data_IF_844458573982
#
_entry.id   IF_844458573982
#
_cell.length_a   1.000
_cell.length_b   1.000
_cell.length_c   1.000
_cell.angle_alpha   90.00
_cell.angle_beta   90.00
_cell.angle_gamma   90.00
#
_symmetry.space_group_name_H-M   'P 1'
#
loop_
_entity.id
_entity.type
_entity.pdbx_description
1 polymer ?
#
# COMPACT_ATOMS: atom_id res chain seq x y z
N UNK A 1 32.30 -20.24 31.66
CA UNK A 1 33.59 -20.63 31.05
C UNK A 1 33.16 -21.58 29.87
N UNK A 2 33.40 -20.92 27.87
CA UNK A 2 33.59 -22.17 27.34
C UNK A 2 34.16 -21.44 25.85
N UNK A 3 35.39 -20.86 25.63
CA UNK A 3 35.98 -20.26 24.41
C UNK A 3 36.33 -21.93 23.75
N UNK A 4 35.39 -22.31 22.28
CA UNK A 4 35.67 -22.59 22.07
C UNK A 4 36.68 -22.76 20.24
N UNK A 5 37.99 -22.70 20.44
CA UNK A 5 39.23 -22.36 19.44
C UNK A 5 38.74 -23.33 18.64
N UNK A 6 38.63 -22.99 17.03
CA UNK A 6 39.11 -23.79 16.05
C UNK A 6 40.49 -23.23 15.30
N UNK A 7 41.07 -24.30 15.29
CA UNK A 7 42.60 -24.35 14.51
C UNK A 7 42.56 -25.54 13.67
N UNK A 8 42.68 -25.25 12.31
CA UNK A 8 43.02 -26.70 11.57
C UNK A 8 43.64 -26.16 10.25
N UNK A 9 44.45 -26.46 9.78
CA UNK A 9 45.52 -25.92 9.29
C UNK A 9 45.68 -26.19 7.53
N UNK A 10 46.36 -25.55 6.60
CA UNK A 10 46.92 -25.53 5.52
C UNK A 10 46.39 -26.54 4.26
N UNK A 11 46.26 -25.72 3.28
CA UNK A 11 46.58 -26.71 1.85
C UNK A 11 46.79 -25.42 0.77
N UNK A 12 48.29 -26.04 0.54
CA UNK A 12 49.23 -25.06 -0.66
C UNK A 12 48.35 -25.34 -2.04
N UNK A 13 48.37 -24.12 -2.76
CA UNK A 13 47.81 -24.54 -4.41
C UNK A 13 48.84 -23.35 -5.17
N UNK A 14 49.50 -24.53 -6.26
CA UNK A 14 50.30 -23.69 -6.62
C UNK A 14 50.07 -22.56 -7.82
N UNK A 15 50.55 -21.75 -8.19
CA UNK A 15 51.02 -20.78 -9.22
C UNK A 15 50.11 -21.13 -10.77
N UNK A 16 49.28 -20.66 -11.35
CA UNK A 16 48.91 -20.68 -13.07
C UNK A 16 49.32 -18.91 -13.21
N UNK A 17 50.30 -18.83 -14.30
CA UNK A 17 50.67 -17.17 -14.44
C UNK A 17 49.12 -16.85 -14.90
N UNK A 18 49.27 -15.53 -14.81
CA UNK A 18 48.19 -14.36 -15.55
C UNK A 18 48.41 -14.13 -16.37
N UNK A 19 47.57 -14.66 -17.43
CA UNK A 19 47.55 -14.38 -18.63
C UNK A 19 46.85 -12.44 -19.08
N UNK A 20 48.39 -12.15 -19.57
CA UNK A 20 47.84 -9.80 -19.45
C UNK A 20 47.16 -10.35 -20.78
N UNK A 21 45.68 -10.31 -21.08
CA UNK A 21 45.05 -10.18 -22.37
C UNK A 21 44.96 -8.38 -22.07
N UNK A 22 45.79 -7.93 -22.80
CA UNK A 22 45.73 -6.24 -23.46
C UNK A 22 44.42 -6.24 -24.42
N UNK A 23 43.45 -6.57 -24.08
CA UNK A 23 42.34 -5.60 -24.93
C UNK A 23 42.78 -4.58 -24.82
N UNK A 24 42.63 -4.13 -25.91
CA UNK A 24 42.29 -2.43 -26.08
C UNK A 24 40.84 -1.86 -25.81
N UNK A 25 40.30 -1.55 -24.38
CA UNK A 25 39.05 -1.46 -24.47
C UNK A 25 38.50 0.14 -25.18
N UNK A 26 37.93 -0.15 -25.80
CA UNK A 26 37.59 1.51 -26.77
C UNK A 26 35.99 1.42 -25.45
N UNK A 27 36.01 2.62 -24.94
CA UNK A 27 35.31 2.72 -23.87
C UNK A 27 34.13 3.52 -24.55
N UNK A 28 32.86 3.05 -25.02
CA UNK A 28 32.01 3.93 -25.38
C UNK A 28 30.90 3.92 -24.12
N UNK A 29 31.34 5.39 -23.97
CA UNK A 29 30.63 6.18 -22.77
C UNK A 29 29.23 6.47 -22.80
N UNK A 30 28.28 5.51 -22.92
CA UNK A 30 27.21 5.26 -22.82
C UNK A 30 26.63 5.58 -21.36
N UNK A 31 26.28 6.94 -21.13
CA UNK A 31 25.43 7.76 -19.69
C UNK A 31 24.79 6.32 -19.15
N UNK A 32 25.30 5.88 -17.57
CA UNK A 32 24.51 5.11 -17.24
C UNK A 32 22.81 5.59 -17.13
N UNK A 33 22.22 5.07 -18.01
CA UNK A 33 20.66 5.03 -17.95
C UNK A 33 20.18 4.33 -16.11
N UNK A 34 20.22 5.17 -15.26
CA UNK A 34 20.20 4.70 -14.25
C UNK A 34 18.16 4.28 -14.23
N UNK A 35 18.48 3.05 -14.67
CA UNK A 35 17.01 1.74 -14.15
C UNK A 35 17.18 2.25 -12.26
N UNK A 36 17.01 3.22 -12.14
CA UNK A 36 16.42 3.02 -10.64
C UNK A 36 15.23 2.59 -10.54
N UNK A 37 14.97 1.27 -10.38
CA UNK A 37 13.61 0.64 -10.19
C UNK A 37 13.09 1.08 -9.38
N UNK A 38 12.47 2.16 -9.90
CA UNK A 38 11.10 2.63 -9.59
C UNK A 38 10.21 0.78 -9.34
N UNK A 39 10.16 0.51 -7.96
CA UNK A 39 9.38 -0.28 -7.78
C UNK A 39 8.02 0.61 -7.94
N UNK A 40 7.36 0.09 -9.59
CA UNK A 40 6.02 0.45 -9.54
C UNK A 40 5.57 -0.11 -8.38
N UNK A 41 5.02 0.20 -7.17
CA UNK A 41 3.98 -0.33 -6.45
C UNK A 41 2.92 -0.21 -7.02
N UNK A 42 2.94 -1.60 -7.34
CA UNK A 42 1.05 -1.95 -8.05
C UNK A 42 0.15 -1.40 -6.72
N UNK A 43 -0.05 -0.33 -7.02
CA UNK A 43 -1.50 0.21 -6.36
C UNK A 43 -2.61 -0.16 -6.01
N UNK A 44 -3.22 -0.99 -5.51
CA UNK A 44 -4.26 -2.04 -5.67
C UNK A 44 -5.24 -0.73 -6.12
N UNK A 45 -6.41 -0.47 -6.91
CA UNK A 45 -7.40 0.42 -6.27
C UNK A 45 -8.65 -0.80 -6.38
N UNK A 46 -9.16 -0.23 -5.02
CA UNK A 46 -10.42 -1.45 -4.55
C UNK A 46 -11.93 -0.56 -5.14
N UNK A 47 -12.59 -0.93 -5.18
CA UNK A 47 -14.24 -0.21 -6.25
C UNK A 47 -14.62 0.60 -4.36
N UNK A 48 -15.22 1.44 -4.37
CA UNK A 48 -16.27 1.51 -3.64
C UNK A 48 -17.62 0.82 -2.78
N UNK A 49 -17.80 0.12 -3.89
CA UNK A 49 -18.92 -1.11 -3.82
C UNK A 49 -18.04 -2.38 -3.15
N UNK A 50 -17.01 -2.83 -3.24
CA UNK A 50 -15.99 -3.66 -2.49
C UNK A 50 -15.95 -3.20 -1.01
N UNK A 51 -16.03 -1.96 -0.87
CA UNK A 51 -15.93 -1.29 0.43
C UNK A 51 -17.09 -1.62 1.36
N UNK A 52 -17.95 -0.86 0.61
CA UNK A 52 -19.61 -1.00 0.90
C UNK A 52 -20.00 -2.33 1.21
N UNK A 53 -19.29 -3.59 0.51
CA UNK A 53 -19.89 -4.57 0.86
C UNK A 53 -19.01 -4.98 1.80
N UNK A 54 -18.32 -4.90 2.48
CA UNK A 54 -17.40 -5.52 3.44
C UNK A 54 -18.13 -4.78 4.97
N UNK A 55 -18.43 -3.89 4.80
CA UNK A 55 -19.14 -2.51 5.96
C UNK A 55 -20.89 -3.81 6.08
N UNK A 56 -21.25 -3.70 5.07
CA UNK A 56 -22.61 -4.28 4.88
C UNK A 56 -22.57 -5.51 5.73
N UNK A 57 -21.65 -6.60 5.95
CA UNK A 57 -21.11 -7.70 6.21
C UNK A 57 -20.97 -7.59 7.61
N UNK A 58 -20.72 -6.14 8.03
CA UNK A 58 -20.41 -5.98 9.53
C UNK A 58 -21.69 -6.04 10.52
N UNK A 59 -22.36 -5.59 9.47
CA UNK A 59 -23.76 -4.76 10.19
C UNK A 59 -24.41 -6.04 9.87
N UNK A 60 -24.31 -6.97 8.69
CA UNK A 60 -25.29 -8.24 8.87
C UNK A 60 -24.67 -9.29 9.97
N UNK A 61 -23.25 -9.38 10.36
CA UNK A 61 -22.89 -10.17 11.98
C UNK A 61 -23.13 -9.24 13.30
N UNK A 62 -23.65 -8.01 13.26
CA UNK A 62 -24.40 -7.18 14.55
C UNK A 62 -22.61 -6.38 15.11
N UNK A 63 -21.93 -6.54 14.31
CA UNK A 63 -20.49 -5.66 14.55
C UNK A 63 -20.57 -4.24 14.70
N UNK A 64 -21.44 -3.62 13.73
CA UNK A 64 -21.76 -2.44 14.02
C UNK A 64 -23.36 -2.50 13.65
N UNK A 65 -23.83 -1.00 13.90
CA UNK A 65 -25.07 -0.67 13.31
C UNK A 65 -25.31 -0.40 12.27
N UNK A 66 -26.24 -0.22 11.21
CA UNK A 66 -26.40 0.72 9.69
C UNK A 66 -26.40 1.89 10.00
N UNK A 67 -26.78 2.50 11.44
CA UNK A 67 -26.41 3.97 11.52
C UNK A 67 -25.19 4.38 11.52
N UNK A 68 -23.78 3.42 12.10
CA UNK A 68 -22.50 3.44 12.05
C UNK A 68 -22.04 3.12 11.17
N UNK A 69 -22.20 2.29 10.10
CA UNK A 69 -21.95 1.78 8.85
C UNK A 69 -22.02 3.26 7.77
N UNK A 70 -23.19 4.09 7.86
CA UNK A 70 -24.00 5.12 7.07
C UNK A 70 -22.86 6.29 7.53
N UNK A 71 -22.51 6.80 8.52
CA UNK A 71 -21.73 7.31 8.80
C UNK A 71 -20.42 7.12 8.50
N UNK A 72 -19.80 5.89 8.23
CA UNK A 72 -18.29 5.49 7.61
C UNK A 72 -18.78 5.79 6.17
N UNK A 73 -19.53 5.52 5.55
CA UNK A 73 -19.87 5.63 4.15
C UNK A 73 -19.95 7.35 3.91
N UNK A 74 -20.17 8.01 4.95
CA UNK A 74 -20.76 9.39 4.53
C UNK A 74 -19.27 10.09 5.09
N UNK A 75 -18.45 9.43 5.50
CA UNK A 75 -16.71 10.01 5.35
C UNK A 75 -15.84 9.66 4.23
N UNK A 76 -16.31 8.75 3.66
CA UNK A 76 -16.13 8.23 2.08
C UNK A 76 -16.57 9.29 1.52
N UNK A 77 -17.99 9.87 1.20
CA UNK A 77 -18.56 10.48 -0.26
C UNK A 77 -18.06 12.24 0.32
N UNK A 78 -17.34 12.59 1.66
CA UNK A 78 -16.78 13.19 2.26
C UNK A 78 -15.44 13.82 1.77
N UNK A 79 -14.60 12.47 1.10
CA UNK A 79 -13.06 12.30 0.46
C UNK A 79 -12.23 12.26 1.60
N UNK A 80 -12.97 11.58 2.76
CA UNK A 80 -11.75 11.41 4.11
C UNK A 80 -11.39 9.84 4.06
N UNK A 81 -11.77 9.32 3.50
CA UNK A 81 -11.31 8.07 2.98
C UNK A 81 -10.70 7.36 1.86
N UNK A 82 -9.58 7.48 1.24
CA UNK A 82 -9.00 7.04 0.04
C UNK A 82 -7.87 6.38 0.27
N UNK A 83 -7.42 6.08 1.63
CA UNK A 83 -6.10 5.27 1.94
C UNK A 83 -6.52 4.29 3.04
N UNK A 84 -5.86 3.54 3.47
CA UNK A 84 -5.89 2.83 4.37
C UNK A 84 -5.12 3.45 5.66
N UNK A 85 -4.49 4.48 5.74
CA UNK A 85 -4.52 5.34 6.81
C UNK A 85 -5.17 6.91 6.96
N UNK A 86 -5.96 7.30 5.84
CA UNK A 86 -6.83 7.79 6.32
C UNK A 86 -8.12 6.99 6.74
N UNK A 87 -8.65 6.14 6.54
CA UNK A 87 -9.16 5.14 7.07
C UNK A 87 -9.19 5.15 8.44
N UNK A 88 -7.93 4.38 8.85
CA UNK A 88 -7.97 4.21 10.43
C UNK A 88 -7.94 5.43 11.36
N UNK A 89 -7.37 6.77 10.69
CA UNK A 89 -7.57 7.95 11.45
C UNK A 89 -8.80 8.12 11.26
N UNK A 90 -9.93 8.09 10.25
CA UNK A 90 -11.31 8.15 10.88
C UNK A 90 -11.91 7.60 11.92
N UNK A 91 -11.21 6.57 11.76
CA UNK A 91 -11.96 5.47 13.16
C UNK A 91 -11.43 5.46 13.96
N UNK A 92 -10.17 6.11 14.08
CA UNK A 92 -9.73 6.48 15.77
C UNK A 92 -10.62 7.83 16.52
N UNK A 93 -10.85 8.63 15.46
CA UNK A 93 -11.61 9.66 15.69
C UNK A 93 -13.49 9.17 16.26
N UNK A 94 -13.70 8.14 15.15
CA UNK A 94 -15.12 7.97 16.03
C UNK A 94 -14.80 6.86 17.24
N UNK A 95 -14.44 6.53 17.26
CA UNK A 95 -13.94 6.14 19.03
C UNK A 95 -13.67 6.84 19.86
N UNK A 96 -12.75 7.96 19.17
CA UNK A 96 -12.89 9.15 20.53
C UNK A 96 -14.48 10.39 20.49
N UNK A 97 -15.11 10.15 19.43
CA UNK A 97 -16.21 10.99 19.47
C UNK A 97 -17.26 9.61 19.94
N UNK A 98 -16.78 8.74 20.57
CA UNK A 98 -17.97 7.77 21.33
C UNK A 98 -19.11 6.91 20.12
N UNK A 99 -18.57 7.14 19.22
CA UNK A 99 -20.00 6.89 17.72
C UNK A 99 -19.44 5.17 17.64
N UNK A 100 -18.76 4.55 17.98
CA UNK A 100 -17.89 3.28 17.71
C UNK A 100 -17.19 3.15 19.07
N UNK A 101 -17.11 1.65 19.22
CA UNK A 101 -16.14 1.26 20.41
C UNK A 101 -14.59 1.02 19.65
N UNK A 102 -13.99 0.82 20.67
CA UNK A 102 -12.31 0.35 20.18
C UNK A 102 -12.53 -1.24 19.41
N UNK A 103 -13.20 -1.80 19.86
CA UNK A 103 -13.52 -3.55 18.91
C UNK A 103 -14.29 -3.50 17.79
N UNK A 104 -15.29 -2.50 17.91
CA UNK A 104 -15.74 -2.52 16.49
C UNK A 104 -14.82 -1.61 15.28
N UNK A 105 -14.17 -0.54 16.05
CA UNK A 105 -12.90 0.06 15.01
C UNK A 105 -12.13 -1.14 14.51
N UNK A 106 -11.87 -2.12 15.49
CA UNK A 106 -10.54 -3.18 15.32
C UNK A 106 -11.18 -4.10 14.33
N UNK A 107 -12.32 -4.18 14.38
CA UNK A 107 -13.06 -5.27 14.11
C UNK A 107 -13.59 -5.14 12.26
N UNK A 108 -13.67 -3.41 12.16
CA UNK A 108 -13.88 -2.99 10.61
C UNK A 108 -12.55 -3.33 9.91
N UNK A 109 -11.36 -3.05 10.69
CA UNK A 109 -10.16 -2.85 10.41
C UNK A 109 -9.45 -4.21 9.45
N UNK A 110 -9.94 -5.38 10.59
CA UNK A 110 -9.72 -6.24 9.99
C UNK A 110 -10.57 -7.57 9.27
N UNK A 111 -11.36 -6.11 8.69
CA UNK A 111 -12.38 -6.83 7.44
C UNK A 111 -11.33 -6.44 6.38
N UNK A 112 -11.00 -5.56 6.42
CA UNK A 112 -10.39 -4.72 5.07
C UNK A 112 -8.49 -5.42 5.20
N UNK A 113 -8.50 -6.46 6.13
CA UNK A 113 -7.21 -7.13 5.92
C UNK A 113 -6.46 -7.42 5.16
N UNK A 114 -7.63 -8.27 4.45
CA UNK A 114 -6.73 -8.93 2.76
C UNK A 114 -6.72 -7.95 1.38
N UNK A 115 -6.82 -6.62 2.17
CA UNK A 115 -6.90 -5.91 0.79
C UNK A 115 -5.10 -5.26 0.68
N UNK A 116 -4.72 -5.74 1.71
CA UNK A 116 -2.79 -5.10 1.41
C UNK A 116 -2.51 -4.36 2.47
N UNK A 117 -1.37 -3.54 2.38
CA UNK A 117 -0.88 -2.84 3.56
C UNK A 117 -1.33 -1.43 2.93
N UNK A 118 -1.59 -1.20 1.54
CA UNK A 118 -1.12 -0.01 0.80
C UNK A 118 -2.46 -0.14 -0.59
N UNK A 119 -3.61 -0.46 0.20
CA UNK A 119 -5.13 -0.08 -0.60
C UNK A 119 -5.25 1.22 -0.80
N UNK A 120 -6.39 1.35 -1.44
CA UNK A 120 -6.82 2.75 -1.82
C UNK A 120 -8.13 2.36 -2.64
N UNK A 121 -9.13 3.31 -2.10
CA UNK A 121 -10.46 3.39 -2.61
C UNK A 121 -10.68 5.11 -3.75
N UNK A 122 -10.75 4.81 -4.95
CA UNK A 122 -10.81 6.17 -5.34
C UNK A 122 -11.67 6.97 -5.27
N UNK A 123 -11.35 8.35 -4.89
CA UNK A 123 -12.10 9.33 -4.32
C UNK A 123 -13.62 9.87 -5.33
N UNK A 124 -14.20 9.66 -4.04
CA UNK A 124 -15.77 10.15 -4.51
C UNK A 124 -15.88 11.25 -5.23
N UNK A 125 -15.91 11.53 -7.19
CA UNK A 125 -15.94 12.17 -7.62
C UNK A 125 -17.63 12.72 -7.89
N UNK A 126 -17.73 13.71 -7.32
CA UNK A 126 -19.10 14.40 -7.71
C UNK A 126 -18.67 14.89 -9.15
N UNK A 127 -19.55 14.55 -10.10
CA UNK A 127 -19.25 14.83 -11.57
C UNK A 127 -20.45 15.54 -11.51
N UNK A 128 -19.67 16.89 -11.45
CA UNK A 128 -20.23 18.41 -11.91
C UNK A 128 -20.45 17.85 -13.41
N UNK A 129 -22.25 17.97 -13.73
CA UNK A 129 -22.25 18.29 -15.33
C UNK A 129 -22.12 19.38 -15.79
N UNK A 130 -20.80 19.39 -16.29
CA UNK A 130 -20.11 20.17 -17.53
C UNK A 130 -20.75 20.21 -18.99
N UNK A 131 -22.53 20.93 -18.54
CA UNK A 131 -22.83 21.38 -20.29
C UNK A 131 -21.89 21.54 -21.15
N UNK A 132 -22.04 20.62 -22.35
CA UNK A 132 -20.82 20.53 -23.37
C UNK A 132 -20.93 22.25 -23.71
N UNK A 133 -19.75 23.19 -23.38
CA UNK A 133 -19.44 24.23 -24.26
C UNK A 133 -20.18 23.96 -25.65
N UNK A 134 -20.93 24.98 -25.96
CA UNK A 134 -21.29 25.32 -27.94
C UNK A 134 -20.50 25.94 -28.04
N UNK A 135 -19.61 26.33 -28.76
CA UNK A 135 -18.70 27.73 -29.31
C UNK A 135 -19.23 28.63 -30.28
N UNK A 136 -20.67 27.89 -30.85
CA UNK A 136 -20.91 28.47 -32.09
C UNK A 136 -21.63 29.68 -31.56
N UNK A 137 -21.18 31.06 -31.20
CA UNK A 137 -22.10 32.05 -31.64
C UNK A 137 -21.23 33.01 -32.02
#
# INVERSE_FOLDING_TARGET
>A
MLKMKYKLLSVLVLAAPLLVNTGIATTVQASPVNNAKTSIIYKSHYSFENFRTKLDGLVASGTISSNQENIILNLYYNNKITTKETFKAQLDALVAAGTITQSQAISILNAFSGWGSSWQIPAHSQTYNIKPYNPSK
#
